data_IF_216905233409
#
_entry.id   IF_216905233409
#
_cell.length_a   1.000
_cell.length_b   1.000
_cell.length_c   1.000
_cell.angle_alpha   90.00
_cell.angle_beta   90.00
_cell.angle_gamma   90.00
#
_symmetry.space_group_name_H-M   'P 1'
#
loop_
_entity.id
_entity.type
_entity.pdbx_description
1 polymer ?
#
# COMPACT_ATOMS: atom_id res chain seq x y z
N UNK A 1 58.17 -38.66 -2.16
CA UNK A 1 56.90 -39.24 -1.17
C UNK A 1 56.82 -37.92 0.14
N UNK A 2 55.74 -37.59 0.45
CA UNK A 2 54.09 -37.92 0.15
C UNK A 2 53.86 -37.12 0.07
N UNK A 3 52.58 -36.87 -1.04
CA UNK A 3 51.16 -35.88 -1.17
C UNK A 3 50.75 -35.69 0.18
N UNK A 4 50.10 -34.33 0.37
CA UNK A 4 49.40 -33.56 1.11
C UNK A 4 48.38 -33.25 0.29
N UNK A 5 47.26 -34.17 -0.10
CA UNK A 5 46.39 -33.90 -0.82
C UNK A 5 45.21 -32.90 -0.14
N UNK A 6 44.20 -32.48 -0.20
CA UNK A 6 43.16 -31.64 0.06
C UNK A 6 42.79 -30.52 1.29
N UNK A 7 42.12 -29.87 1.08
CA UNK A 7 40.76 -29.66 0.30
C UNK A 7 40.72 -28.43 -0.15
N UNK A 8 40.52 -28.21 -1.91
CA UNK A 8 39.98 -27.59 -2.18
C UNK A 8 38.52 -27.33 -1.90
N UNK A 9 37.82 -28.07 -1.08
CA UNK A 9 36.72 -27.88 -0.41
C UNK A 9 36.50 -26.80 -0.02
N UNK A 10 37.13 -25.79 0.67
CA UNK A 10 36.47 -24.78 1.30
C UNK A 10 36.55 -23.92 0.44
N UNK A 11 36.92 -23.79 -0.57
CA UNK A 11 36.40 -22.48 -1.64
C UNK A 11 34.69 -22.99 -2.30
N UNK A 12 34.46 -23.82 -2.27
CA UNK A 12 33.07 -24.10 -2.55
C UNK A 12 32.11 -24.02 -1.72
N UNK A 13 32.05 -23.91 -0.56
CA UNK A 13 31.38 -23.91 0.36
C UNK A 13 30.97 -21.82 0.58
N UNK A 14 31.92 -21.24 -0.19
CA UNK A 14 31.65 -19.89 0.14
C UNK A 14 31.16 -18.90 -1.04
N UNK A 15 30.93 -20.13 -2.37
CA UNK A 15 30.65 -19.78 -3.54
C UNK A 15 28.96 -20.18 -3.82
N UNK A 16 28.55 -21.21 -2.50
CA UNK A 16 27.27 -21.95 -2.17
C UNK A 16 26.30 -20.85 -1.43
N UNK A 17 27.10 -19.88 -0.52
CA UNK A 17 26.30 -18.59 0.15
C UNK A 17 25.90 -17.57 -0.49
N UNK A 18 26.60 -17.45 -1.74
CA UNK A 18 26.06 -16.10 -2.52
C UNK A 18 24.62 -16.42 -3.87
N UNK A 19 24.05 -17.40 -3.69
CA UNK A 19 23.13 -17.99 -4.03
C UNK A 19 21.97 -17.92 -2.94
N UNK A 20 21.86 -17.21 -2.55
CA UNK A 20 21.01 -16.61 -1.62
C UNK A 20 19.82 -15.89 -1.92
N UNK A 21 19.09 -16.26 -2.85
CA UNK A 21 17.87 -16.14 -3.50
C UNK A 21 17.68 -14.45 -3.19
N UNK A 22 17.32 -14.25 -5.29
CA UNK A 22 16.67 -13.67 -5.29
C UNK A 22 14.73 -13.82 -5.08
N UNK A 23 14.48 -13.41 -3.74
CA UNK A 23 12.84 -13.61 -3.25
C UNK A 23 12.68 -12.69 -4.17
N UNK A 24 12.03 -12.71 -5.52
CA UNK A 24 11.25 -11.90 -5.70
C UNK A 24 10.33 -11.43 -4.62
N UNK A 25 10.81 -10.21 -4.34
CA UNK A 25 8.99 -10.10 -3.28
C UNK A 25 8.33 -9.80 -4.47
N UNK A 26 7.49 -10.56 -5.19
CA UNK A 26 6.18 -10.28 -5.48
C UNK A 26 5.48 -9.29 -4.76
N UNK A 27 5.54 -8.43 -5.34
CA UNK A 27 4.70 -7.47 -4.79
C UNK A 27 3.03 -7.78 -4.73
N UNK A 28 2.20 -8.36 -4.08
CA UNK A 28 1.18 -8.99 -3.81
C UNK A 28 0.25 -7.66 -4.46
N UNK A 29 0.03 -7.82 -5.54
CA UNK A 29 -1.20 -6.87 -6.52
C UNK A 29 -2.37 -7.61 -6.47
N UNK A 30 -3.43 -7.08 -5.54
CA UNK A 30 -4.90 -7.49 -5.53
C UNK A 30 -5.56 -5.99 -6.12
N UNK A 31 -6.76 -6.57 -6.89
CA UNK A 31 -8.43 -5.98 -7.34
C UNK A 31 -8.80 -5.22 -6.15
N UNK A 32 -10.26 -4.45 -6.49
CA UNK A 32 -11.61 -4.14 -5.60
C UNK A 32 -11.71 -4.86 -4.92
N UNK A 33 -12.30 -4.35 -3.69
CA UNK A 33 -12.72 -5.43 -2.59
C UNK A 33 -12.07 -6.70 -2.27
N UNK A 34 -10.91 -6.37 -2.24
CA UNK A 34 -9.74 -7.52 -1.87
C UNK A 34 -8.72 -6.31 -0.81
N UNK A 35 -9.11 -7.06 0.38
CA UNK A 35 -8.44 -6.20 1.47
C UNK A 35 -7.13 -6.43 1.54
N UNK A 36 -6.15 -5.41 2.22
CA UNK A 36 -4.95 -5.12 2.99
C UNK A 36 -5.29 -5.68 3.98
N UNK A 37 -4.63 -6.79 4.69
CA UNK A 37 -4.50 -7.31 6.46
C UNK A 37 -3.55 -6.57 6.53
N UNK A 38 -3.61 -6.13 7.88
CA UNK A 38 -2.59 -5.67 8.80
C UNK A 38 -2.94 -5.53 10.81
N UNK A 39 -2.54 -6.71 11.36
CA UNK A 39 -3.30 -7.11 12.33
C UNK A 39 -4.29 -7.12 12.73
N UNK A 40 -5.51 -6.55 13.19
CA UNK A 40 -6.94 -6.59 13.29
C UNK A 40 -7.84 -6.13 11.99
N UNK A 41 -6.90 -4.88 11.22
CA UNK A 41 -7.66 -4.41 10.47
C UNK A 41 -7.25 -4.47 9.24
N UNK A 42 -8.30 -3.98 8.15
CA UNK A 42 -8.18 -4.25 6.97
C UNK A 42 -8.35 -3.12 6.10
N UNK A 43 -8.00 -2.65 4.97
CA UNK A 43 -7.85 -1.76 4.15
C UNK A 43 -8.52 -2.24 2.75
N UNK A 44 -9.13 -1.39 2.29
CA UNK A 44 -9.69 -1.77 0.73
C UNK A 44 -10.07 -0.82 0.04
N UNK A 45 -10.07 -0.78 -1.48
CA UNK A 45 -10.30 -0.16 -2.43
C UNK A 45 -11.84 -0.34 -2.95
N UNK A 46 -13.16 -0.17 -2.68
CA UNK A 46 -14.41 -0.83 -2.67
C UNK A 46 -14.58 -0.23 -4.22
N UNK A 47 -14.27 1.22 -4.82
CA UNK A 47 -14.83 1.76 -6.10
C UNK A 47 -13.62 2.85 -6.41
N UNK A 48 -13.30 3.06 -7.82
CA UNK A 48 -12.29 4.33 -8.44
C UNK A 48 -13.21 4.57 -9.45
N UNK A 49 -12.78 6.04 -9.97
CA UNK A 49 -12.88 6.48 -11.05
C UNK A 49 -11.51 7.30 -11.65
N UNK A 50 -11.59 7.32 -12.89
CA UNK A 50 -10.65 7.98 -13.18
C UNK A 50 -11.19 8.95 -14.56
N UNK A 51 -10.77 10.34 -13.85
CA UNK A 51 -11.34 11.35 -14.71
C UNK A 51 -9.97 12.61 -15.68
N UNK A 52 -10.30 12.38 -16.39
CA UNK A 52 -9.32 13.51 -17.65
C UNK A 52 -9.97 15.06 -16.88
N UNK A 53 -8.45 15.94 -16.28
CA UNK A 53 -8.77 17.20 -16.00
C UNK A 53 -8.42 18.19 -17.06
N UNK A 54 -6.99 17.80 -17.79
CA UNK A 54 -6.24 18.31 -18.67
C UNK A 54 -5.97 17.31 -19.57
N UNK A 55 -5.17 18.46 -20.80
CA UNK A 55 -4.37 17.04 -21.40
C UNK A 55 -3.28 16.40 -21.10
N UNK A 56 -2.36 16.57 -20.01
CA UNK A 56 -1.70 16.20 -18.85
C UNK A 56 -1.80 15.39 -17.83
N UNK A 57 -3.12 15.54 -17.18
CA UNK A 57 -3.44 15.03 -16.19
C UNK A 57 -5.04 14.06 -15.83
N UNK A 58 -4.91 13.34 -14.96
CA UNK A 58 -5.55 12.18 -15.08
C UNK A 58 -5.91 12.17 -12.99
N UNK A 59 -7.36 12.38 -12.72
CA UNK A 59 -7.31 12.47 -11.50
C UNK A 59 -8.12 10.99 -11.48
N UNK A 60 -7.86 10.61 -10.29
CA UNK A 60 -8.46 9.09 -9.84
C UNK A 60 -9.22 9.68 -8.33
N UNK A 61 -10.46 9.24 -8.33
CA UNK A 61 -11.25 9.43 -6.79
C UNK A 61 -11.33 7.65 -6.67
N UNK A 62 -11.04 7.73 -5.56
CA UNK A 62 -10.99 6.16 -4.84
C UNK A 62 -11.81 6.35 -3.70
N UNK A 63 -13.28 5.25 -3.71
CA UNK A 63 -13.64 5.06 -2.33
C UNK A 63 -12.71 3.86 -1.82
N UNK A 64 -12.13 4.28 -0.31
CA UNK A 64 -11.42 3.61 0.31
C UNK A 64 -12.20 3.32 1.81
N UNK A 65 -11.96 1.99 2.20
CA UNK A 65 -13.01 1.80 3.80
C UNK A 65 -11.61 0.90 4.03
N UNK A 66 -12.11 1.09 6.09
CA UNK A 66 -11.35 0.59 6.41
C UNK A 66 -12.08 0.05 7.51
N UNK A 67 -11.54 -1.20 8.20
CA UNK A 67 -12.55 -2.30 8.73
C UNK A 67 -11.67 -2.46 10.58
N UNK A 68 -11.87 -2.12 11.17
CA UNK A 68 -11.06 -2.55 12.04
C UNK A 68 -12.26 -3.82 13.14
N UNK A 69 -11.74 -5.24 13.01
CA UNK A 69 -11.83 -6.42 13.73
C UNK A 69 -11.45 -6.69 14.79
N UNK A 70 -11.06 -5.59 15.34
CA UNK A 70 -10.30 -5.63 16.81
C UNK A 70 -11.37 -5.64 17.68
N UNK A 71 -11.13 -6.26 19.19
CA UNK A 71 -12.23 -6.29 19.86
C UNK A 71 -12.43 -4.95 21.06
N UNK A 72 -11.50 -4.49 21.04
CA UNK A 72 -10.90 -3.41 22.11
C UNK A 72 -10.10 -2.17 21.52
N UNK A 73 -9.38 -2.09 20.65
CA UNK A 73 -8.57 -1.16 20.04
C UNK A 73 -9.27 -0.46 18.91
N UNK A 74 -9.11 0.99 19.36
CA UNK A 74 -9.50 2.03 18.34
C UNK A 74 -8.52 2.11 17.01
N UNK A 75 -8.51 2.43 16.04
CA UNK A 75 -7.48 2.66 14.89
C UNK A 75 -7.71 4.12 14.38
N UNK A 76 -7.22 5.16 14.86
CA UNK A 76 -6.71 6.62 14.11
C UNK A 76 -6.17 6.75 12.90
N UNK A 77 -6.78 7.45 12.08
CA UNK A 77 -5.64 7.44 11.02
C UNK A 77 -6.87 8.98 9.84
N UNK A 78 -5.69 9.18 9.23
CA UNK A 78 -6.02 10.29 8.18
C UNK A 78 -6.19 10.25 7.08
N UNK A 79 -6.48 10.96 5.85
CA UNK A 79 -5.98 10.72 4.64
C UNK A 79 -5.25 10.74 4.30
N UNK A 80 -4.23 10.68 4.87
CA UNK A 80 -2.68 10.38 3.98
C UNK A 80 -2.16 9.09 4.76
N UNK A 81 -3.47 8.14 5.34
CA UNK A 81 -3.35 6.77 5.07
C UNK A 81 -2.69 6.03 3.83
N UNK A 82 -3.10 6.54 2.80
CA UNK A 82 -3.02 6.34 1.30
C UNK A 82 -1.83 6.68 0.76
N UNK A 83 -1.50 6.44 -0.76
CA UNK A 83 -0.40 7.15 -1.89
C UNK A 83 -0.72 6.07 -2.93
N UNK A 84 -0.78 6.55 -3.91
CA UNK A 84 -0.55 6.02 -5.39
C UNK A 84 1.15 5.97 -5.53
N UNK A 85 1.50 4.81 -6.50
CA UNK A 85 2.56 4.48 -6.79
C UNK A 85 2.82 3.89 -7.96
N UNK A 86 3.32 4.34 -8.88
CA UNK A 86 3.74 3.77 -10.52
C UNK A 86 4.56 2.85 -10.84
N UNK A 87 5.01 1.96 -12.10
CA UNK A 87 5.82 1.12 -12.16
C UNK A 87 7.23 1.47 -12.35
N UNK A 88 7.63 2.93 -12.63
CA UNK A 88 9.13 3.23 -11.88
C UNK A 88 9.06 3.74 -10.73
N UNK A 89 8.05 3.76 -9.25
CA UNK A 89 8.31 3.91 -7.79
C UNK A 89 8.34 4.93 -7.63
N UNK A 90 7.44 6.12 -8.98
CA UNK A 90 6.86 7.61 -8.30
C UNK A 90 5.72 7.30 -7.59
N UNK A 91 6.20 8.80 -6.24
CA UNK A 91 4.33 8.44 -5.60
C UNK A 91 4.29 9.66 -5.51
N UNK A 92 2.77 9.31 -5.62
CA UNK A 92 1.53 10.60 -5.59
C UNK A 92 0.53 10.44 -4.39
N UNK A 93 0.77 11.49 -3.63
CA UNK A 93 -0.10 12.09 -2.51
C UNK A 93 -1.64 12.40 -2.70
N UNK A 94 -2.03 11.90 -1.98
CA UNK A 94 -3.81 12.48 -2.08
C UNK A 94 -3.81 13.67 -1.70
N UNK A 95 -4.69 14.73 -2.82
CA UNK A 95 -5.01 16.01 -2.82
C UNK A 95 -6.12 16.37 -1.77
N UNK A 96 -5.28 16.68 -0.34
CA UNK A 96 -6.42 17.29 0.81
C UNK A 96 -7.35 18.50 0.29
N UNK A 97 -7.00 19.26 -0.19
CA UNK A 97 -7.71 20.61 -0.59
C UNK A 97 -9.00 20.05 -1.69
N UNK A 98 -8.57 19.10 -2.48
CA UNK A 98 -9.30 18.88 -3.64
C UNK A 98 -10.32 18.13 -2.78
N UNK A 99 -10.12 17.09 -1.82
CA UNK A 99 -11.12 16.79 -0.72
C UNK A 99 -11.91 17.05 0.07
N UNK A 100 -11.50 18.25 0.44
CA UNK A 100 -12.16 19.23 1.19
C UNK A 100 -12.98 19.78 0.29
N UNK A 101 -12.59 20.56 -0.98
CA UNK A 101 -14.06 21.45 -2.36
C UNK A 101 -14.61 20.39 -2.44
N UNK A 102 -14.45 19.03 -2.60
CA UNK A 102 -15.30 18.14 -3.32
C UNK A 102 -16.46 17.90 -2.52
N UNK A 103 -16.15 17.52 -1.10
CA UNK A 103 -16.69 17.29 0.18
C UNK A 103 -18.43 18.82 0.26
N UNK A 104 -17.32 19.55 -0.29
CA UNK A 104 -18.42 20.66 0.31
C UNK A 104 -19.42 20.61 -0.67
N UNK A 105 -19.21 20.06 -1.96
CA UNK A 105 -20.23 19.95 -2.94
C UNK A 105 -20.70 18.82 -3.00
N UNK A 106 -20.38 17.60 -2.84
CA UNK A 106 -20.60 16.22 -2.80
C UNK A 106 -20.56 15.89 -1.79
N UNK A 107 -21.40 15.73 -0.44
CA UNK A 107 -20.43 15.20 0.96
C UNK A 107 -20.44 13.79 0.81
N UNK A 108 -19.44 13.46 1.39
CA UNK A 108 -18.99 12.53 1.91
C UNK A 108 -18.20 11.53 2.69
N UNK A 109 -18.56 12.53 4.09
CA UNK A 109 -17.82 12.79 5.13
C UNK A 109 -16.47 12.67 5.41
N UNK A 110 -16.16 13.34 4.72
CA UNK A 110 -14.23 13.81 4.95
C UNK A 110 -14.18 14.83 6.64
N UNK A 111 -13.04 13.89 7.04
CA UNK A 111 -12.53 14.19 8.19
C UNK A 111 -11.22 14.48 8.00
N UNK A 112 -10.78 15.47 8.81
CA UNK A 112 -9.43 15.73 9.18
C UNK A 112 -8.63 14.51 9.55
N UNK A 113 -9.32 13.69 11.10
CA UNK A 113 -8.62 12.02 11.27
C UNK A 113 -9.99 12.00 11.27
N UNK A 114 -9.80 10.21 11.21
CA UNK A 114 -11.02 9.43 11.51
C UNK A 114 -10.66 8.27 12.79
N UNK A 115 -11.98 7.95 13.41
CA UNK A 115 -11.67 7.31 13.69
C UNK A 115 -12.56 5.92 14.18
N UNK A 116 -12.03 5.00 13.39
CA UNK A 116 -12.61 3.50 13.08
C UNK A 116 -12.41 2.46 14.26
N UNK A 117 -13.86 2.75 15.50
CA UNK A 117 -13.73 1.89 16.80
C UNK A 117 -14.43 0.65 16.48
N UNK A 118 -13.28 -0.25 17.71
CA UNK A 118 -13.65 -1.81 17.55
C UNK A 118 -14.75 -2.23 16.64
N UNK A 119 -14.98 -3.37 16.19
CA UNK A 119 -16.05 -4.08 15.30
C UNK A 119 -16.97 -2.73 14.65
N UNK A 120 -16.30 -1.86 14.24
CA UNK A 120 -16.75 -0.58 13.05
C UNK A 120 -15.63 -0.71 11.48
N UNK A 121 -16.52 0.39 10.78
CA UNK A 121 -15.91 0.17 9.56
C UNK A 121 -16.21 2.11 9.33
N UNK A 122 -15.07 2.19 8.64
CA UNK A 122 -14.80 3.66 8.02
C UNK A 122 -15.07 3.74 6.63
N UNK A 123 -15.32 4.39 5.93
CA UNK A 123 -14.80 4.70 4.72
C UNK A 123 -15.07 6.50 4.40
N UNK A 124 -13.82 6.77 3.73
CA UNK A 124 -13.82 8.02 2.47
C UNK A 124 -13.54 7.88 1.01
N UNK A 125 -13.80 9.40 0.44
CA UNK A 125 -13.35 9.54 -1.12
C UNK A 125 -11.27 9.98 -0.87
N UNK A 126 -10.87 8.74 -1.18
CA UNK A 126 -9.38 10.00 -1.52
C UNK A 126 -9.00 10.30 -3.21
N UNK A 127 -8.42 11.90 -3.11
CA UNK A 127 -8.37 11.90 -4.59
C UNK A 127 -7.19 12.19 -4.96
N UNK A 128 -6.19 11.59 -6.18
CA UNK A 128 -5.27 11.65 -6.42
C UNK A 128 -5.32 12.51 -8.08
N UNK A 129 -4.39 13.36 -8.04
CA UNK A 129 -3.87 13.92 -9.92
C UNK A 129 -2.91 13.11 -10.38
N UNK A 130 -2.50 12.70 -11.16
CA UNK A 130 -1.64 12.13 -12.05
C UNK A 130 -1.22 12.43 -13.44
N UNK A 131 -0.07 12.48 -13.94
CA UNK A 131 0.17 12.50 -15.22
C UNK A 131 -0.28 11.73 -16.07
N UNK A 132 -0.66 11.83 -17.01
CA UNK A 132 -1.65 10.99 -18.25
C UNK A 132 -0.64 9.89 -18.36
N UNK A 133 0.42 9.97 -18.58
CA UNK A 133 1.64 8.90 -19.27
C UNK A 133 1.84 8.16 -17.75
N UNK A 134 1.53 8.24 -16.57
CA UNK A 134 1.65 7.34 -15.32
C UNK A 134 1.40 5.67 -15.40
N UNK A 135 2.18 4.64 -15.96
CA UNK A 135 1.28 3.42 -16.32
C UNK A 135 1.21 2.44 -14.84
N UNK A 136 0.44 1.80 -15.25
CA UNK A 136 0.46 0.82 -13.84
C UNK A 136 0.71 1.14 -12.49
N UNK A 137 -0.48 2.36 -12.23
CA UNK A 137 -0.81 3.14 -11.10
C UNK A 137 -1.33 2.03 -9.69
N UNK A 138 -0.61 2.08 -8.82
CA UNK A 138 -1.07 0.87 -7.34
C UNK A 138 -1.25 2.09 -6.25
N UNK A 139 -2.32 1.73 -5.63
CA UNK A 139 -2.50 2.43 -4.17
C UNK A 139 -1.76 1.53 -3.21
N UNK A 140 -1.41 2.28 -2.07
CA UNK A 140 -0.45 1.31 -1.39
C UNK A 140 -1.06 2.12 0.19
N UNK A 141 -1.03 1.44 0.95
CA UNK A 141 -1.61 1.95 2.36
C UNK A 141 -0.01 2.02 3.38
N UNK A 142 0.19 3.08 3.97
CA UNK A 142 1.34 3.44 4.43
C UNK A 142 1.20 3.22 6.27
N UNK A 143 1.95 2.14 6.40
CA UNK A 143 1.70 1.36 7.62
C UNK A 143 2.44 2.37 8.67
N UNK A 144 2.08 2.50 9.63
CA UNK A 144 2.25 3.45 11.17
C UNK A 144 2.82 1.94 11.65
N UNK A 145 3.68 2.19 12.09
CA UNK A 145 4.68 1.33 13.39
C UNK A 145 3.33 1.16 14.39
N UNK A 146 2.63 0.41 14.56
CA UNK A 146 1.88 -0.62 15.69
C UNK A 146 2.97 -1.74 16.26
N UNK A 147 3.12 -1.13 17.33
CA UNK A 147 4.79 -1.54 18.17
C UNK A 147 4.48 -3.08 18.68
N UNK A 148 4.74 -3.97 17.65
CA UNK A 148 4.56 -5.98 17.58
C UNK A 148 5.04 -6.25 16.41
N UNK A 149 4.98 -6.15 15.39
CA UNK A 149 5.69 -6.92 14.19
C UNK A 149 6.23 -6.63 13.29
N UNK A 150 7.65 -7.35 13.58
CA UNK A 150 8.56 -6.74 12.54
C UNK A 150 8.18 -7.65 11.09
N UNK A 151 7.76 -8.89 11.28
CA UNK A 151 7.68 -9.67 10.58
C UNK A 151 6.35 -9.69 9.32
N UNK A 152 5.06 -9.18 10.27
CA UNK A 152 4.12 -8.70 9.19
C UNK A 152 4.19 -7.35 8.85
N UNK A 153 5.04 -6.47 9.01
CA UNK A 153 5.25 -5.64 8.27
C UNK A 153 6.06 -5.44 6.58
N UNK A 154 6.72 -6.26 6.52
CA UNK A 154 7.47 -6.89 5.39
C UNK A 154 6.41 -7.59 4.21
N UNK A 155 5.20 -8.22 4.51
CA UNK A 155 4.11 -8.51 3.95
C UNK A 155 3.56 -7.28 3.02
N UNK A 156 2.77 -6.79 4.35
CA UNK A 156 2.31 -5.55 4.59
C UNK A 156 2.87 -4.51 3.64
N UNK A 157 4.25 -4.00 3.59
CA UNK A 157 4.65 -2.99 3.19
C UNK A 157 4.62 -3.51 1.06
N UNK A 158 4.74 -4.57 1.11
CA UNK A 158 4.47 -5.51 -0.38
C UNK A 158 3.13 -5.58 -1.31
N UNK A 159 2.20 -5.13 -0.69
CA UNK A 159 0.40 -5.29 -0.98
C UNK A 159 0.03 -3.90 -1.55
N UNK A 160 -0.49 -4.35 -2.85
CA UNK A 160 -1.04 -2.71 -3.65
C UNK A 160 -1.92 -3.36 -4.26
N UNK A 161 -2.92 -1.87 -4.41
CA UNK A 161 -4.14 -2.30 -5.32
C UNK A 161 -4.28 -1.60 -6.34
N UNK A 162 -4.74 -2.65 -7.89
CA UNK A 162 -4.70 -2.20 -8.93
C UNK A 162 -5.05 -1.12 -9.58
N UNK A 163 -5.25 0.35 -10.10
CA UNK A 163 -6.34 1.16 -10.17
C UNK A 163 -5.78 1.43 -12.08
N UNK A 164 -5.93 0.28 -12.71
CA UNK A 164 -6.01 0.60 -14.18
C UNK A 164 -6.69 -0.70 -15.04
#
# INVERSE_FOLDING_TARGET
MKSLKLPLFFLILIMGLSLSCKMNSEDLEIGLNESIHHDDFEYLVTDFKVLSIDEYTKRYRINFKVINNAEVVEHTWNNSIAYIVDAKGNIYNNNKELQIKLNDREPFGWQEEYHTHPKSEETTTLIFDLPKGVTKPYLKVTGKFLMGDVLDLNRYKKMKVKLF
#
